data_IF_875452704170
#
_entry.id   IF_875452704170
#
_cell.length_a   1.000
_cell.length_b   1.000
_cell.length_c   1.000
_cell.angle_alpha   90.00
_cell.angle_beta   90.00
_cell.angle_gamma   90.00
#
_symmetry.space_group_name_H-M   'P 1'
#
loop_
_entity.id
_entity.type
_entity.pdbx_description
1 polymer ?
#
# COMPACT_ATOMS: atom_id res chain seq x y z
N UNK A 1 -18.90 31.61 18.78
CA UNK A 1 -17.64 30.73 18.08
C UNK A 1 -18.49 29.59 17.72
N UNK A 2 -18.73 29.57 16.14
CA UNK A 2 -19.51 28.45 15.52
C UNK A 2 -18.61 27.18 15.81
N UNK A 3 -18.99 25.88 16.47
CA UNK A 3 -18.57 24.60 16.44
C UNK A 3 -19.15 24.09 15.49
N UNK A 4 -17.40 23.85 14.72
CA UNK A 4 -17.98 23.52 13.26
C UNK A 4 -18.12 21.72 13.49
N UNK A 5 -18.85 21.00 12.48
CA UNK A 5 -19.03 19.81 12.88
C UNK A 5 -18.29 18.92 12.73
N UNK A 6 -18.13 18.38 13.65
CA UNK A 6 -17.09 17.38 13.66
C UNK A 6 -16.50 16.36 12.41
N UNK A 7 -17.73 16.02 11.65
CA UNK A 7 -17.38 14.97 10.91
C UNK A 7 -16.83 15.98 9.24
N UNK A 8 -16.60 17.27 9.51
CA UNK A 8 -16.24 18.35 8.51
C UNK A 8 -14.48 18.64 9.06
N UNK A 9 -14.43 18.75 10.05
CA UNK A 9 -13.51 18.60 10.85
C UNK A 9 -12.19 17.59 10.31
N UNK A 10 -12.97 16.48 10.91
CA UNK A 10 -11.67 15.01 9.96
C UNK A 10 -11.78 15.15 8.72
N UNK A 11 -12.34 16.13 7.71
CA UNK A 11 -12.64 16.14 6.20
C UNK A 11 -11.11 16.56 5.85
N UNK A 12 -11.22 17.86 6.84
CA UNK A 12 -10.20 18.98 6.56
C UNK A 12 -9.08 18.01 7.06
N UNK A 13 -9.14 17.85 8.08
CA UNK A 13 -7.45 17.17 8.97
C UNK A 13 -7.15 16.02 7.41
N UNK A 14 -7.97 14.92 7.07
CA UNK A 14 -7.46 14.46 5.93
C UNK A 14 -6.80 14.79 5.15
N UNK A 15 -7.17 15.83 4.43
CA UNK A 15 -7.02 16.91 3.60
C UNK A 15 -5.51 17.56 3.73
N UNK A 16 -5.57 18.12 4.90
CA UNK A 16 -4.27 18.74 5.03
C UNK A 16 -3.15 17.63 5.49
N UNK A 17 -3.47 16.52 5.75
CA UNK A 17 -2.19 15.62 6.38
C UNK A 17 -2.25 14.82 5.22
N UNK A 18 -2.72 15.06 4.18
CA UNK A 18 -2.49 14.38 2.54
C UNK A 18 -1.59 15.44 1.84
N UNK A 19 -1.62 16.50 2.07
CA UNK A 19 -1.07 17.57 1.77
C UNK A 19 0.60 17.67 2.02
N UNK A 20 0.56 17.56 3.55
CA UNK A 20 1.67 17.12 4.46
C UNK A 20 2.50 16.32 3.81
N UNK A 21 1.79 15.00 3.74
CA UNK A 21 2.47 13.97 3.75
C UNK A 21 2.99 13.59 2.04
N UNK A 22 2.32 14.30 1.41
CA UNK A 22 2.66 14.20 -0.02
C UNK A 22 4.00 15.19 -0.32
N UNK A 23 3.82 15.96 0.58
CA UNK A 23 4.97 17.39 0.40
C UNK A 23 6.35 16.76 0.86
N UNK A 24 6.24 16.17 2.13
CA UNK A 24 7.67 15.79 2.16
C UNK A 24 8.20 14.53 1.40
N UNK A 25 7.14 14.00 0.67
CA UNK A 25 7.72 12.81 -0.14
C UNK A 25 8.03 13.30 -1.47
N UNK A 26 7.36 14.57 -2.00
CA UNK A 26 7.97 15.07 -3.03
C UNK A 26 9.64 15.89 -2.86
N UNK A 27 9.68 16.26 -1.48
CA UNK A 27 10.23 17.34 -1.39
C UNK A 27 11.82 16.17 -1.47
N UNK A 28 11.53 14.99 -0.93
CA UNK A 28 12.84 13.89 -0.37
C UNK A 28 14.11 13.84 -1.47
N UNK A 29 15.24 14.47 -1.19
CA UNK A 29 15.89 13.88 -2.29
C UNK A 29 16.61 12.54 -2.63
N UNK A 30 16.75 12.56 -4.36
CA UNK A 30 16.16 10.83 -4.81
C UNK A 30 17.73 10.14 -3.75
N UNK A 31 18.80 10.17 -3.78
CA UNK A 31 19.64 9.44 -3.14
C UNK A 31 19.31 9.17 -1.45
N UNK A 32 18.39 10.05 -0.53
CA UNK A 32 18.23 9.49 0.52
C UNK A 32 17.03 8.69 0.14
N UNK A 33 16.19 8.89 -0.86
CA UNK A 33 14.65 7.77 -0.73
C UNK A 33 15.49 6.81 -0.79
N UNK A 34 16.27 6.51 -2.06
CA UNK A 34 16.96 5.24 -2.58
C UNK A 34 18.01 4.68 -1.74
N UNK A 35 18.28 4.82 -0.70
CA UNK A 35 18.56 4.32 0.93
C UNK A 35 17.84 3.53 1.70
N UNK A 36 16.50 4.82 2.07
CA UNK A 36 15.76 4.45 2.66
C UNK A 36 14.63 3.06 2.35
N UNK A 37 14.25 3.24 0.35
CA UNK A 37 14.01 2.38 0.07
C UNK A 37 14.45 0.92 -0.08
N UNK A 38 15.69 0.80 -0.14
CA UNK A 38 16.65 -0.43 -0.14
C UNK A 38 16.46 -0.91 1.39
N UNK A 39 16.59 -0.08 2.53
CA UNK A 39 16.23 -0.89 3.75
C UNK A 39 14.82 -1.12 4.11
N UNK A 40 13.49 -0.47 3.80
CA UNK A 40 12.41 -0.88 3.46
C UNK A 40 12.15 -2.22 3.02
N UNK A 41 12.58 -2.63 1.78
CA UNK A 41 12.86 -3.65 0.80
C UNK A 41 13.30 -4.87 1.58
N UNK A 42 14.85 -4.54 2.08
CA UNK A 42 15.49 -5.46 3.30
C UNK A 42 14.69 -6.19 4.28
N UNK A 43 13.89 -5.07 4.98
CA UNK A 43 12.86 -5.26 6.16
C UNK A 43 12.15 -6.06 5.68
N UNK A 44 11.50 -6.02 4.74
CA UNK A 44 10.32 -6.46 4.18
C UNK A 44 10.81 -8.00 3.54
N UNK A 45 11.72 -8.31 3.05
CA UNK A 45 12.21 -9.79 2.66
C UNK A 45 12.50 -10.16 4.08
N UNK A 46 12.93 -9.76 5.37
CA UNK A 46 13.61 -10.57 6.69
C UNK A 46 11.95 -10.96 6.91
N UNK A 47 10.47 -10.78 6.77
CA UNK A 47 9.71 -10.97 7.00
C UNK A 47 9.63 -12.76 7.12
N UNK A 48 8.99 -13.32 7.90
CA UNK A 48 8.49 -14.67 8.26
C UNK A 48 7.78 -14.63 6.86
N UNK A 49 6.23 -14.06 7.08
CA UNK A 49 5.32 -13.83 6.42
C UNK A 49 5.43 -13.69 5.02
N UNK A 50 6.79 -13.18 4.44
CA UNK A 50 7.01 -12.77 3.34
C UNK A 50 7.41 -14.38 2.36
N UNK A 51 8.03 -15.35 3.65
CA UNK A 51 8.73 -16.83 2.81
C UNK A 51 7.49 -17.31 3.18
N UNK A 52 6.59 -17.75 3.77
CA UNK A 52 6.01 -18.18 3.92
C UNK A 52 4.56 -18.28 2.95
N UNK A 53 4.35 -17.19 2.72
CA UNK A 53 2.98 -17.14 1.60
C UNK A 53 3.49 -16.93 0.13
N UNK A 54 2.92 -17.33 -0.55
CA UNK A 54 3.38 -18.22 -2.78
C UNK A 54 2.59 -17.09 -3.08
N UNK A 55 1.79 -16.14 -2.61
CA UNK A 55 1.89 -15.22 -3.94
C UNK A 55 1.65 -13.31 -2.85
N UNK A 56 2.41 -12.70 -4.07
CA UNK A 56 2.67 -11.61 -3.11
C UNK A 56 1.62 -10.39 -3.74
N UNK A 57 0.54 -9.72 -3.00
CA UNK A 57 -0.05 -8.86 -3.52
C UNK A 57 0.51 -7.62 -3.55
N UNK A 58 1.52 -6.96 -4.90
CA UNK A 58 1.85 -5.42 -4.73
C UNK A 58 1.53 -4.66 -5.88
N UNK A 59 1.02 -3.12 -4.70
CA UNK A 59 0.61 -2.26 -6.21
C UNK A 59 2.14 -1.55 -6.97
N UNK A 60 1.63 -1.16 -8.07
CA UNK A 60 2.92 -0.68 -8.63
C UNK A 60 2.84 1.07 -8.42
N UNK A 61 4.37 1.55 -8.04
CA UNK A 61 4.40 2.86 -7.30
C UNK A 61 5.04 3.69 -8.18
N UNK A 62 4.08 4.80 -7.49
CA UNK A 62 4.22 6.20 -8.06
C UNK A 62 5.49 6.77 -7.61
N UNK A 63 6.90 7.32 -8.24
CA UNK A 63 7.79 8.35 -8.16
C UNK A 63 7.91 8.69 -6.71
N UNK A 64 7.10 9.26 -6.22
CA UNK A 64 7.28 9.38 -5.02
C UNK A 64 6.74 8.62 -3.62
N UNK A 65 6.30 7.52 -3.81
CA UNK A 65 5.90 5.74 -3.27
C UNK A 65 7.33 5.13 -2.83
N UNK A 66 7.28 4.48 -1.68
CA UNK A 66 8.17 3.24 -1.67
C UNK A 66 8.14 2.50 -2.76
N UNK A 67 9.68 2.31 -3.47
CA UNK A 67 9.97 1.72 -4.67
C UNK A 67 9.04 -0.14 -4.58
N UNK A 68 8.46 -0.36 -5.36
CA UNK A 68 7.53 -1.17 -5.35
C UNK A 68 8.29 -2.38 -7.11
N UNK A 69 9.06 -1.63 -7.76
CA UNK A 69 9.53 -2.50 -8.74
C UNK A 69 10.63 -3.73 -8.28
N UNK A 70 11.26 -2.58 -7.56
CA UNK A 70 12.92 -3.97 -6.90
C UNK A 70 11.98 -4.98 -6.40
N UNK A 71 10.66 -4.82 -5.40
CA UNK A 71 10.06 -5.69 -4.80
C UNK A 71 9.29 -6.73 -6.03
N UNK A 72 8.61 -6.24 -6.43
CA UNK A 72 7.93 -7.04 -7.79
C UNK A 72 9.35 -7.38 -8.11
N UNK A 73 10.38 -7.91 -8.95
CA UNK A 73 11.51 -8.59 -9.31
C UNK A 73 11.98 -9.18 -8.56
N UNK A 74 12.49 -8.67 -7.31
CA UNK A 74 12.72 -9.83 -6.59
C UNK A 74 11.54 -10.79 -6.21
N UNK A 75 10.26 -10.75 -6.28
CA UNK A 75 9.35 -11.63 -5.34
C UNK A 75 9.22 -12.24 -6.85
N UNK A 76 8.76 -11.72 -8.26
CA UNK A 76 9.24 -12.91 -9.20
C UNK A 76 10.59 -13.91 -9.56
N UNK A 77 11.55 -13.33 -8.77
CA UNK A 77 13.06 -14.38 -8.82
C UNK A 77 13.28 -15.27 -8.01
N UNK A 78 12.17 -14.95 -6.59
CA UNK A 78 11.88 -15.83 -6.02
C UNK A 78 11.12 -16.80 -6.06
N UNK A 79 10.60 -16.79 -6.98
CA UNK A 79 9.66 -17.94 -7.53
C UNK A 79 8.26 -17.60 -7.00
N UNK A 80 7.94 -16.77 -6.58
CA UNK A 80 6.11 -16.21 -5.90
C UNK A 80 5.75 -16.14 -7.13
N UNK A 81 4.31 -16.37 -6.97
CA UNK A 81 2.85 -15.53 -7.89
C UNK A 81 2.94 -13.94 -7.20
N UNK A 82 3.15 -13.09 -8.49
CA UNK A 82 2.90 -11.65 -8.41
C UNK A 82 1.46 -11.26 -8.77
N UNK A 83 0.85 -10.86 -7.60
CA UNK A 83 -0.48 -9.95 -7.93
C UNK A 83 -0.15 -8.89 -8.18
N UNK A 84 -0.77 -7.94 -9.41
CA UNK A 84 -0.86 -5.60 -9.06
C UNK A 84 -2.25 -5.88 -9.69
N UNK A 85 -2.51 -4.43 -8.76
CA UNK A 85 -3.93 -4.22 -8.45
C UNK A 85 -4.11 -3.64 -10.08
N UNK A 86 -5.59 -3.35 -10.40
CA UNK A 86 -5.94 -2.62 -11.63
C UNK A 86 -7.34 -1.99 -11.35
N UNK A 87 -7.52 -1.28 -11.34
CA UNK A 87 -8.69 -0.67 -11.02
C UNK A 87 -9.88 -0.67 -12.20
N UNK A 88 -11.14 -0.85 -11.86
CA UNK A 88 -12.56 -1.67 -12.64
C UNK A 88 -12.85 -0.28 -12.69
N UNK A 89 -13.30 0.53 -14.39
CA UNK A 89 -13.69 1.45 -14.72
C UNK A 89 -14.69 1.79 -14.71
N UNK A 90 -15.42 2.64 -13.85
CA UNK A 90 -16.78 3.81 -13.39
C UNK A 90 -16.79 2.96 -11.65
N UNK A 91 -16.01 2.56 -11.39
CA UNK A 91 -16.50 1.90 -9.43
C UNK A 91 -14.96 2.42 -8.87
N UNK A 92 -15.61 2.20 -7.44
CA UNK A 92 -14.44 2.43 -6.72
C UNK A 92 -13.98 0.90 -6.21
N UNK A 93 -13.77 -0.10 -6.94
CA UNK A 93 -13.17 -1.37 -6.81
C UNK A 93 -11.79 -1.82 -8.00
N UNK A 94 -11.07 -2.69 -7.37
CA UNK A 94 -9.76 -2.85 -8.00
C UNK A 94 -9.71 -4.72 -7.93
N UNK A 95 -9.27 -5.16 -8.73
CA UNK A 95 -9.00 -6.49 -9.45
C UNK A 95 -7.69 -6.95 -9.36
N UNK A 96 -6.85 -7.94 -8.98
CA UNK A 96 -5.63 -8.10 -9.17
C UNK A 96 -5.66 -9.20 -9.88
N UNK A 97 -4.69 -9.09 -10.50
CA UNK A 97 -3.84 -9.85 -12.03
C UNK A 97 -2.62 -10.18 -11.39
N UNK A 98 -2.38 -11.86 -12.16
CA UNK A 98 -1.62 -12.30 -11.84
C UNK A 98 -0.04 -11.63 -12.88
N UNK A 99 1.03 -11.02 -12.78
CA UNK A 99 1.90 -10.98 -13.93
C UNK A 99 3.49 -11.62 -13.59
N UNK A 100 3.55 -12.09 -14.86
CA UNK A 100 5.11 -12.73 -14.80
C UNK A 100 6.21 -12.00 -15.01
N UNK A 101 6.13 -10.41 -15.51
CA UNK A 101 6.99 -9.61 -15.37
C UNK A 101 6.50 -8.25 -15.35
N UNK A 102 7.57 -7.23 -15.42
CA UNK A 102 7.31 -5.84 -15.80
C UNK A 102 6.51 -5.33 -17.18
N UNK A 103 6.59 -6.01 -18.18
CA UNK A 103 6.36 -5.89 -19.28
C UNK A 103 4.79 -6.56 -19.68
N UNK A 104 4.16 -7.37 -18.42
CA UNK A 104 2.49 -7.15 -18.14
C UNK A 104 1.78 -5.88 -17.78
N UNK A 105 2.68 -5.05 -17.65
CA UNK A 105 2.01 -3.86 -17.59
C UNK A 105 1.60 -2.72 -18.56
N UNK A 106 0.74 -1.68 -18.37
CA UNK A 106 0.16 -0.48 -18.97
C UNK A 106 0.16 0.71 -18.12
N UNK A 107 0.32 1.58 -19.26
CA UNK A 107 -0.78 2.55 -18.36
C UNK A 107 -2.09 2.81 -18.53
N UNK A 108 -2.56 2.90 -17.15
CA UNK A 108 -3.68 2.86 -16.71
C UNK A 108 -4.37 3.95 -15.84
N UNK A 109 -5.41 3.69 -14.89
CA UNK A 109 -6.11 4.84 -14.26
C UNK A 109 -5.03 5.16 -13.21
N UNK A 110 -5.39 6.69 -13.42
CA UNK A 110 -4.31 7.74 -12.17
C UNK A 110 -2.93 7.74 -12.40
N UNK A 111 -2.70 7.72 -14.25
CA UNK A 111 -1.21 7.67 -14.38
C UNK A 111 -0.37 6.78 -13.77
N UNK A 112 -0.93 5.47 -13.15
CA UNK A 112 -0.34 4.44 -12.44
C UNK A 112 0.09 3.24 -13.81
N UNK A 113 1.09 2.56 -13.47
CA UNK A 113 1.15 1.50 -14.41
C UNK A 113 -0.01 0.13 -13.91
N UNK A 114 -0.53 -0.38 -14.41
CA UNK A 114 -1.94 -1.70 -14.62
C UNK A 114 -1.94 -2.76 -15.30
N UNK A 115 -1.94 -3.73 -14.65
CA UNK A 115 -1.72 -5.43 -15.55
C UNK A 115 -2.53 -5.38 -16.63
N UNK A 116 -2.04 -5.77 -17.91
CA UNK A 116 -3.20 -6.39 -19.37
C UNK A 116 -4.06 -6.85 -18.84
N UNK A 117 -5.09 -6.40 -18.29
CA UNK A 117 -6.42 -7.75 -18.05
C UNK A 117 -6.57 -8.61 -19.21
N UNK A 118 -6.49 -8.60 -20.17
CA UNK A 118 -6.74 -9.32 -21.39
C UNK A 118 -5.19 -10.07 -21.05
N UNK A 119 -4.50 -10.02 -20.75
CA UNK A 119 -3.53 -11.37 -21.00
C UNK A 119 -2.65 -11.84 -19.96
N UNK A 120 -3.28 -10.91 -18.54
CA UNK A 120 -3.24 -11.67 -17.07
C UNK A 120 -4.24 -12.18 -17.23
N UNK A 121 -4.11 -13.07 -15.51
CA UNK A 121 -4.52 -14.16 -15.28
C UNK A 121 -5.22 -13.34 -13.62
N UNK A 122 -6.90 -13.03 -13.76
CA UNK A 122 -7.43 -12.71 -12.71
C UNK A 122 -7.14 -13.78 -11.33
N UNK A 123 -6.80 -13.10 -10.33
CA UNK A 123 -6.97 -13.31 -8.94
C UNK A 123 -8.19 -13.68 -8.40
N UNK A 124 -8.72 -14.79 -8.24
CA UNK A 124 -10.21 -15.15 -7.48
C UNK A 124 -9.95 -15.59 -6.48
N UNK A 125 -9.02 -16.00 -5.40
CA UNK A 125 -8.65 -16.64 -4.23
C UNK A 125 -8.00 -15.19 -3.31
N UNK A 126 -8.77 -15.17 -2.53
CA UNK A 126 -8.34 -13.84 -1.55
C UNK A 126 -8.06 -14.36 -0.24
N UNK A 127 -7.84 -15.51 -0.06
CA UNK A 127 -8.23 -16.12 1.55
C UNK A 127 -6.11 -16.26 2.33
N UNK A 128 -5.58 -15.98 1.03
CA UNK A 128 -3.98 -16.52 1.62
C UNK A 128 -3.26 -15.04 0.68
N UNK A 129 -2.34 -14.96 1.26
CA UNK A 129 -0.90 -14.08 0.68
C UNK A 129 -0.49 -12.80 1.20
N UNK A 130 0.31 -12.35 0.85
CA UNK A 130 1.09 -11.71 1.58
C UNK A 130 0.70 -10.15 0.85
N UNK A 131 0.23 -9.00 0.98
CA UNK A 131 -0.42 -8.26 0.23
C UNK A 131 0.55 -6.56 0.75
N UNK A 132 1.30 -5.92 -0.03
CA UNK A 132 1.91 -4.90 0.44
C UNK A 132 1.10 -3.58 0.34
N UNK A 133 0.98 -2.67 0.69
CA UNK A 133 -0.29 -1.92 1.21
C UNK A 133 -0.01 -0.44 1.08
N UNK A 134 -0.13 0.82 0.05
CA UNK A 134 -0.12 1.84 -0.16
C UNK A 134 -0.37 2.38 1.01
N UNK A 135 0.57 3.52 1.68
CA UNK A 135 -0.25 4.73 1.74
C UNK A 135 0.83 6.33 1.69
N UNK A 136 0.06 7.55 1.67
CA UNK A 136 0.63 8.63 2.31
C UNK A 136 1.62 8.81 3.47
N UNK A 137 0.66 8.45 4.84
CA UNK A 137 1.18 8.00 6.01
C UNK A 137 0.48 6.82 6.65
N UNK A 138 0.89 6.34 7.73
CA UNK A 138 0.53 5.40 8.63
C UNK A 138 0.52 5.82 9.89
N UNK A 139 0.11 4.97 10.98
CA UNK A 139 -0.13 5.40 12.00
C UNK A 139 0.49 3.79 12.81
N UNK A 140 0.78 4.46 14.41
CA UNK A 140 0.88 3.54 15.22
C UNK A 140 0.01 1.98 15.65
N UNK A 141 -1.24 2.26 15.11
CA UNK A 141 -2.28 1.03 14.95
C UNK A 141 -2.13 0.32 13.69
N UNK A 142 -1.49 0.87 12.73
CA UNK A 142 -1.81 0.37 11.09
C UNK A 142 -2.76 1.23 10.05
N UNK A 143 -3.42 2.20 10.81
CA UNK A 143 -4.51 3.17 9.93
C UNK A 143 -3.46 3.63 9.11
N UNK A 144 -4.25 3.99 7.69
CA UNK A 144 -3.69 4.38 6.42
C UNK A 144 -4.16 5.55 6.44
N UNK A 145 -3.51 6.50 5.69
CA UNK A 145 -3.83 7.79 4.82
C UNK A 145 -3.64 7.74 3.42
N UNK A 146 -4.29 6.93 2.60
CA UNK A 146 -4.45 6.77 0.92
C UNK A 146 -4.83 8.45 0.15
N UNK A 147 -4.71 8.05 -0.84
CA UNK A 147 -5.15 9.39 -1.31
C UNK A 147 -6.76 9.49 -1.62
N UNK A 148 -7.95 9.29 -0.70
CA UNK A 148 -9.19 8.96 -0.38
C UNK A 148 -9.89 8.36 -1.39
N UNK A 149 -10.09 7.45 -2.26
CA UNK A 149 -11.14 6.61 -3.27
C UNK A 149 -11.37 5.99 -2.50
N UNK A 150 -11.13 4.96 -1.47
CA UNK A 150 -11.03 3.62 -0.69
C UNK A 150 -11.04 2.43 -1.18
N UNK A 151 -10.52 2.51 -2.92
CA UNK A 151 -9.58 0.96 -3.25
C UNK A 151 -9.22 0.16 -2.45
N UNK A 152 -8.39 0.76 -1.29
CA UNK A 152 -7.62 -0.66 -0.38
C UNK A 152 -8.40 -0.66 0.80
N UNK A 153 -9.41 -0.02 1.24
CA UNK A 153 -10.33 -0.24 1.92
C UNK A 153 -11.33 -1.35 1.79
N UNK A 154 -11.87 -1.55 0.52
CA UNK A 154 -13.09 -1.94 -0.10
C UNK A 154 -12.45 -2.85 -0.48
N UNK A 155 -10.95 -3.58 -0.77
CA UNK A 155 -10.30 -4.98 -1.23
C UNK A 155 -10.27 -5.41 0.80
N UNK A 156 -9.38 -4.61 1.25
CA UNK A 156 -8.73 -4.97 2.84
C UNK A 156 -10.30 -5.47 3.38
N UNK A 157 -10.98 -5.49 3.17
CA UNK A 157 -12.41 -5.79 3.75
C UNK A 157 -12.69 -7.39 3.15
N UNK A 158 -12.09 -7.37 2.58
CA UNK A 158 -12.30 -9.34 1.39
C UNK A 158 -11.11 -9.96 1.81
N UNK A 159 -9.89 -9.36 1.71
CA UNK A 159 -8.85 -9.82 1.62
C UNK A 159 -8.51 -10.45 2.95
N UNK A 160 -8.42 -11.73 3.16
CA UNK A 160 -7.92 -12.78 4.79
C UNK A 160 -6.29 -13.13 5.05
N UNK A 161 -5.74 -13.01 3.65
CA UNK A 161 -4.12 -13.19 3.84
C UNK A 161 -3.27 -11.75 4.61
N UNK A 162 -2.39 -11.69 4.64
CA UNK A 162 -1.52 -10.75 5.76
C UNK A 162 -0.87 -9.55 4.54
N UNK A 163 -1.82 -8.55 5.43
CA UNK A 163 -1.18 -7.30 5.39
C UNK A 163 0.02 -6.48 5.75
N UNK A 164 0.65 -6.17 4.74
CA UNK A 164 2.03 -5.26 5.42
C UNK A 164 1.97 -3.45 4.68
N UNK A 165 2.04 -2.34 5.34
CA UNK A 165 1.80 -1.16 5.27
C UNK A 165 3.46 -1.06 4.95
N UNK A 166 3.98 -0.40 3.93
CA UNK A 166 5.11 -0.02 3.57
C UNK A 166 4.91 1.48 3.59
N UNK A 167 5.80 2.61 4.42
CA UNK A 167 6.18 4.00 4.28
C UNK A 167 7.57 4.75 4.98
N UNK A 168 7.93 5.44 4.78
CA UNK A 168 9.13 5.87 5.42
C UNK A 168 8.78 6.84 6.73
N UNK A 169 9.52 6.47 7.55
CA UNK A 169 9.68 6.80 9.15
C UNK A 169 8.99 8.07 9.26
N UNK A 170 9.67 9.22 8.42
CA UNK A 170 9.16 10.76 8.33
C UNK A 170 7.37 10.84 8.21
N UNK A 171 7.24 9.55 7.91
CA UNK A 171 5.51 9.30 7.37
C UNK A 171 4.58 8.85 8.00
N UNK A 172 5.14 8.42 9.04
CA UNK A 172 4.36 7.81 10.25
C UNK A 172 3.59 8.55 11.46
N UNK A 173 2.53 9.16 11.57
CA UNK A 173 2.14 9.64 12.26
C UNK A 173 1.30 9.23 13.80
N UNK A 174 1.30 9.89 14.36
CA UNK A 174 0.81 8.93 16.31
C UNK A 174 -0.52 8.11 16.13
N UNK A 175 -1.47 9.15 15.33
CA UNK A 175 -2.76 8.64 15.21
C UNK A 175 -3.22 9.38 14.25
N UNK A 176 -4.34 8.36 13.15
CA UNK A 176 -4.61 9.03 12.13
C UNK A 176 -6.23 9.12 12.09
N UNK A 177 -7.15 10.05 11.65
CA UNK A 177 -8.54 9.73 11.78
C UNK A 177 -9.29 8.74 11.14
N UNK A 178 -9.65 7.74 11.52
CA UNK A 178 -10.27 6.60 10.76
C UNK A 178 -11.90 6.31 10.89
N UNK A 179 -12.28 6.06 10.36
CA UNK A 179 -13.84 5.47 10.14
C UNK A 179 -14.30 3.92 10.44
N UNK A 180 -15.54 3.70 10.06
CA UNK A 180 -16.07 2.24 10.50
C UNK A 180 -14.90 1.41 9.52
N UNK A 181 -14.97 1.58 8.54
CA UNK A 181 -14.87 1.30 6.88
C UNK A 181 -13.35 0.96 6.49
N UNK A 182 -12.02 1.97 7.34
CA UNK A 182 -11.16 2.08 7.37
C UNK A 182 -9.95 0.79 8.15
N UNK A 183 -9.23 -0.22 7.37
CA UNK A 183 -9.26 -1.57 7.80
C UNK A 183 -7.80 -0.94 8.21
N UNK A 184 -6.80 -1.09 8.92
CA UNK A 184 -5.28 -1.47 9.28
C UNK A 184 -4.75 -2.45 8.71
N UNK A 185 -3.57 -1.79 8.67
CA UNK A 185 -2.47 -3.53 8.32
C UNK A 185 -2.02 -3.80 9.29
N UNK A 186 -1.65 -5.24 9.52
CA UNK A 186 -1.05 -6.51 10.16
C UNK A 186 0.25 -5.95 10.60
N UNK A 187 1.01 -5.92 10.02
CA UNK A 187 2.75 -5.24 10.02
C UNK A 187 2.89 -3.59 9.22
N UNK A 188 3.16 -3.19 10.21
CA UNK A 188 3.98 -1.50 9.70
C UNK A 188 5.76 -2.20 9.22
N UNK A 189 5.88 -1.64 7.97
CA UNK A 189 7.81 -1.50 7.77
C UNK A 189 8.15 -0.24 7.45
N UNK A 190 9.00 0.16 8.21
CA UNK A 190 9.38 1.50 7.44
C UNK A 190 10.99 0.98 7.62
N UNK A 191 12.05 1.95 7.20
CA UNK A 191 13.84 1.69 6.56
C UNK A 191 14.09 1.94 8.13
N UNK A 192 13.91 2.05 9.53
CA UNK A 192 14.05 2.42 10.60
C UNK A 192 13.52 1.16 11.77
N UNK A 193 12.31 0.37 11.15
CA UNK A 193 12.20 -0.74 12.22
C UNK A 193 10.82 -1.23 11.61
N UNK A 194 10.43 -2.54 12.33
CA UNK A 194 9.15 -2.95 11.69
C UNK A 194 8.52 -3.23 13.24
N UNK A 195 6.76 -3.19 12.42
CA UNK A 195 5.81 -3.10 13.99
C UNK A 195 4.49 -3.78 13.60
N UNK A 196 4.31 -4.72 14.31
CA UNK A 196 3.33 -5.97 14.07
C UNK A 196 2.05 -4.68 15.03
N UNK A 197 0.67 -4.71 14.49
CA UNK A 197 -0.26 -4.17 15.02
C UNK A 197 -1.32 -4.80 15.51
N UNK A 198 -2.08 -4.16 16.62
CA UNK A 198 -2.69 -5.15 17.39
C UNK A 198 -4.03 -5.65 16.91
N UNK A 199 -4.01 -6.68 16.48
CA UNK A 199 -5.72 -7.03 16.11
C UNK A 199 -6.56 -6.61 16.61
N UNK A 200 -7.48 -6.02 16.48
CA UNK A 200 -8.91 -5.97 17.37
C UNK A 200 -9.46 -7.06 17.37
N UNK A 201 -9.39 -7.90 18.20
CA UNK A 201 -10.65 -8.76 18.07
C UNK A 201 -11.93 -8.81 18.42
#
# INVERSE_FOLDING_TARGET
>A
MYVKNPKENIKELKKYLRLKYRNIRETMPPAKKGKMDARIRRHLFDLPEYHQESTVFVYISKSIEVDTFSIVKRALADGKLVASPRCVPGTYEMEFYYIRSLDDLEKGTFGVLEPKHQQCKLVTDLTHGFCIVPGLCFDAKGYRLGYGKGYYDRFLSEFKGVTVGICYTSCVQYGLPHGYFDRPVDILVTENYIRRTEKKQ
#
